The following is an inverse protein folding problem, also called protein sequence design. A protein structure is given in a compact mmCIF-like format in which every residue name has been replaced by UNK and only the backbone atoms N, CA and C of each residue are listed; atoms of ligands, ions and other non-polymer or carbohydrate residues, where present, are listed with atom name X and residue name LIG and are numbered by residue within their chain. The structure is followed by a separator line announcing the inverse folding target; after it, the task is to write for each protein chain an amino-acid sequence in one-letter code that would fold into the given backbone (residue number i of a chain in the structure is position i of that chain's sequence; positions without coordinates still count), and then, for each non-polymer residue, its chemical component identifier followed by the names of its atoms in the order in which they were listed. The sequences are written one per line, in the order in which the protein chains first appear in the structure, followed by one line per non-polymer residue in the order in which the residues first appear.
data_IF_670248735677
#
_entry.id   IF_670248735677
#
_cell.length_a   1.000
_cell.length_b   1.000
_cell.length_c   1.000
_cell.angle_alpha   90.00
_cell.angle_beta   90.00
_cell.angle_gamma   90.00
#
_symmetry.space_group_name_H-M   'P 1'
#
loop_
_entity.id
_entity.type
_entity.pdbx_description
1 polymer ?
#
# COMPACT_ATOMS: atom_id res chain seq x y z
N UNK A 1 10.16 10.93 11.16
CA UNK A 1 8.95 9.84 11.95
C UNK A 1 8.59 8.74 10.91
N UNK A 2 8.65 7.49 11.58
CA UNK A 2 8.06 6.70 10.84
C UNK A 2 6.40 6.67 10.57
N UNK A 3 6.77 6.17 9.52
CA UNK A 3 4.88 5.71 8.47
C UNK A 3 3.90 4.74 8.92
N UNK A 4 3.54 4.59 9.61
CA UNK A 4 2.53 3.25 10.60
C UNK A 4 1.87 2.20 8.88
N UNK A 5 2.36 1.56 8.99
CA UNK A 5 1.34 0.86 7.99
C UNK A 5 0.78 -0.23 8.17
N UNK A 6 -0.62 -0.53 8.31
CA UNK A 6 -1.20 -1.29 8.83
C UNK A 6 -1.79 -2.18 7.94
N UNK A 7 -0.97 -3.73 7.76
CA UNK A 7 -2.05 -4.22 7.24
C UNK A 7 -2.46 -6.30 7.38
N UNK A 8 -3.06 -7.07 6.46
CA UNK A 8 -3.41 -8.05 6.82
C UNK A 8 -3.28 -9.12 6.85
N UNK A 9 -2.69 -9.69 8.17
CA UNK A 9 -1.30 -10.92 8.33
C UNK A 9 -1.81 -11.85 8.72
N UNK A 10 -3.22 -12.06 8.04
CA UNK A 10 -3.78 -13.35 6.97
C UNK A 10 -3.94 -13.93 6.47
N UNK A 11 -3.80 -12.45 5.79
CA UNK A 11 -3.51 -12.79 4.32
C UNK A 11 -2.50 -12.97 3.37
N UNK A 12 -2.39 -14.47 2.66
CA UNK A 12 -0.84 -14.64 2.62
C UNK A 12 -0.21 -13.77 1.18
N UNK A 13 -1.09 -13.03 0.16
CA UNK A 13 -0.39 -12.45 -0.64
C UNK A 13 -0.35 -11.09 -0.02
N UNK A 14 -0.92 -10.49 0.77
CA UNK A 14 -0.34 -9.48 1.13
C UNK A 14 0.51 -9.18 2.28
N UNK A 15 1.29 -10.47 2.82
CA UNK A 15 2.25 -10.85 3.87
C UNK A 15 3.20 -10.77 3.03
N UNK A 16 3.13 -11.10 2.00
CA UNK A 16 4.16 -12.02 1.07
C UNK A 16 4.26 -10.49 0.20
N UNK A 17 3.42 -9.13 0.00
CA UNK A 17 3.69 -8.01 -0.30
C UNK A 17 4.84 -7.45 0.48
N UNK A 18 4.26 -6.95 1.84
CA UNK A 18 4.65 -6.40 2.87
C UNK A 18 6.05 -7.12 2.72
N UNK A 19 6.52 -8.32 2.79
CA UNK A 19 8.06 -8.94 3.44
C UNK A 19 8.68 -8.01 2.14
N UNK A 20 8.12 -8.36 0.61
CA UNK A 20 8.99 -7.85 -0.04
C UNK A 20 9.15 -5.81 -0.40
N UNK A 21 8.06 -5.47 0.74
CA UNK A 21 8.46 -3.95 0.64
C UNK A 21 9.65 -3.67 1.46
N UNK A 22 9.57 -4.42 2.82
CA UNK A 22 10.46 -4.05 4.23
C UNK A 22 11.48 -4.82 3.74
N UNK A 23 11.79 -5.03 2.90
CA UNK A 23 13.15 -5.69 2.11
C UNK A 23 14.28 -4.67 1.48
N UNK A 24 13.39 -3.74 0.86
CA UNK A 24 13.69 -2.99 -0.11
C UNK A 24 13.41 -1.35 0.35
N UNK A 25 12.89 -1.14 1.51
CA UNK A 25 12.65 -0.04 2.09
C UNK A 25 13.71 0.28 3.60
N UNK A 26 13.92 1.11 3.54
CA UNK A 26 15.06 1.53 4.73
C UNK A 26 13.98 0.76 6.34
N UNK A 27 14.56 0.85 7.30
CA UNK A 27 13.67 0.36 7.93
C UNK A 27 13.57 1.20 9.10
N UNK A 28 13.65 3.17 8.76
CA UNK A 28 13.46 3.86 9.42
C UNK A 28 12.19 5.24 8.91
N UNK A 29 11.87 4.38 7.70
CA UNK A 29 10.79 5.05 6.62
C UNK A 29 9.50 4.36 7.35
N UNK A 30 9.07 2.99 7.88
CA UNK A 30 8.46 2.98 8.07
C UNK A 30 8.02 1.83 8.77
N UNK A 31 7.02 1.48 9.80
CA UNK A 31 7.01 0.50 10.60
C UNK A 31 5.58 -0.05 10.16
N UNK A 32 6.01 -1.54 10.22
CA UNK A 32 5.24 -2.41 9.15
C UNK A 32 4.13 -3.12 10.40
N UNK A 33 3.13 -2.79 10.35
CA UNK A 33 2.16 -3.17 11.73
C UNK A 33 1.31 -4.59 11.21
N UNK A 34 1.20 -5.86 11.92
CA UNK A 34 0.09 -6.71 11.55
C UNK A 34 -0.67 -6.35 11.95
N UNK A 35 -2.25 -6.27 11.60
CA UNK A 35 -3.19 -5.77 12.02
C UNK A 35 -3.71 -6.90 13.16
N UNK A 36 -3.70 -8.00 12.56
CA UNK A 36 -4.19 -9.44 13.54
C UNK A 36 -3.35 -9.34 14.90
N UNK A 37 -2.18 -9.58 14.36
CA UNK A 37 -0.96 -9.66 15.79
C UNK A 37 -0.85 -8.16 16.79
N UNK A 38 -1.08 -7.42 16.28
CA UNK A 38 -0.45 -6.12 17.31
C UNK A 38 -2.27 -4.96 17.08
N UNK A 39 -3.15 -5.63 18.85
CA UNK A 39 -3.93 -5.17 19.06
C UNK A 39 -4.30 -3.72 19.86
N UNK A 40 -2.83 -3.66 19.98
CA UNK A 40 -2.37 -2.19 21.04
C UNK A 40 -2.53 -1.03 19.58
N UNK A 41 -1.96 -1.24 18.53
CA UNK A 41 -1.67 -0.42 17.45
C UNK A 41 -2.59 0.18 17.08
N UNK A 42 -3.97 -1.21 16.80
CA UNK A 42 -4.71 -0.84 15.96
C UNK A 42 -5.88 0.37 16.71
N UNK A 43 -5.66 -0.65 17.96
CA UNK A 43 -6.81 0.12 19.21
C UNK A 43 -5.82 2.01 19.27
N UNK A 44 -5.40 2.17 19.12
CA UNK A 44 -4.22 3.75 18.69
C UNK A 44 -4.53 4.13 17.72
N UNK A 45 -4.89 3.47 16.68
CA UNK A 45 -4.85 3.91 15.41
C UNK A 45 -6.13 5.02 15.39
N UNK A 46 -7.26 4.58 16.11
CA UNK A 46 -8.36 5.41 15.95
C UNK A 46 -9.23 4.59 14.76
N UNK A 47 -8.92 3.81 14.35
CA UNK A 47 -9.35 3.29 13.16
C UNK A 47 -9.92 2.09 13.19
N UNK A 48 -11.44 1.73 12.92
CA UNK A 48 -11.64 0.17 13.26
C UNK A 48 -10.91 -1.23 12.38
N UNK A 49 -11.01 -1.99 13.47
CA UNK A 49 -10.36 -3.38 12.48
C UNK A 49 -10.83 -3.86 11.41
N UNK A 50 -12.33 -3.21 11.51
CA UNK A 50 -12.86 -3.46 10.11
C UNK A 50 -12.49 -2.60 9.25
N UNK A 51 -12.41 -1.54 9.13
CA UNK A 51 -11.99 -0.70 7.97
C UNK A 51 -10.49 -1.02 8.02
N UNK A 52 -9.60 -1.47 8.73
CA UNK A 52 -8.02 -1.54 8.72
C UNK A 52 -7.81 -2.64 7.44
N UNK A 53 -8.62 -3.84 7.96
CA UNK A 53 -8.63 -5.18 7.09
C UNK A 53 -9.17 -4.97 5.24
N UNK A 54 -10.41 -3.92 5.57
CA UNK A 54 -10.81 -3.79 4.14
C UNK A 54 -9.60 -3.64 2.95
N UNK A 55 -8.83 -2.73 3.31
CA UNK A 55 -7.83 -2.27 2.81
C UNK A 55 -6.42 -1.58 3.58
N UNK A 56 -5.44 -1.46 2.67
CA UNK A 56 -4.39 -0.88 2.92
C UNK A 56 -4.44 0.21 3.32
N UNK A 57 -4.07 0.80 5.08
CA UNK A 57 -3.89 1.71 5.58
C UNK A 57 -2.37 2.44 5.67
N UNK A 58 -2.38 3.20 5.46
CA UNK A 58 -0.64 4.37 6.39
C UNK A 58 -1.34 5.19 6.83
N UNK A 59 -0.69 5.66 7.86
CA UNK A 59 -0.94 6.63 9.13
C UNK A 59 0.02 7.44 9.51
N UNK A 60 0.46 8.99 9.12
CA UNK A 60 1.29 9.50 9.34
C UNK A 60 1.16 9.86 10.92
N UNK A 61 2.33 10.52 11.72
CA UNK A 61 2.71 11.13 12.28
C UNK A 61 1.60 12.33 13.19
N UNK A 62 1.02 12.68 11.51
CA UNK A 62 0.50 13.83 11.98
C UNK A 62 -0.69 13.57 11.77
N UNK A 63 -1.04 12.43 11.49
CA UNK A 63 -2.74 11.98 11.90
C UNK A 63 -3.24 11.87 10.02
N UNK A 64 -2.30 12.30 9.22
CA UNK A 64 -2.89 12.02 7.52
C UNK A 64 -3.00 10.31 7.56
N UNK A 65 -4.17 9.96 7.02
CA UNK A 65 -4.28 8.64 6.74
C UNK A 65 -4.71 8.65 4.81
N UNK A 66 -3.84 7.03 4.68
CA UNK A 66 -3.95 7.12 3.14
C UNK A 66 -4.29 5.99 2.81
N UNK A 67 -5.14 5.70 2.15
CA UNK A 67 -6.02 4.36 2.22
C UNK A 67 -5.99 3.37 0.59
N UNK A 68 -6.04 2.35 0.54
CA UNK A 68 -5.72 1.95 -0.93
C UNK A 68 -4.77 2.50 -1.96
N UNK A 69 -4.88 2.81 -3.15
CA UNK A 69 -4.19 2.76 -4.01
C UNK A 69 -2.96 3.88 -3.73
N UNK A 70 -3.62 5.24 -2.77
CA UNK A 70 -2.73 5.84 -2.11
C UNK A 70 -1.63 5.67 -1.01
N UNK A 71 -2.34 4.89 -0.51
CA UNK A 71 -1.22 3.94 -0.03
C UNK A 71 -0.11 3.35 -0.43
N UNK A 72 -0.35 2.73 -1.31
CA UNK A 72 0.53 1.79 -2.28
C UNK A 72 1.03 2.97 -2.74
N UNK A 73 0.96 4.20 -3.42
CA UNK A 73 1.56 4.70 -3.86
C UNK A 73 2.53 5.64 -3.08
N UNK A 74 2.57 6.20 -1.83
CA UNK A 74 3.25 6.22 -0.44
C UNK A 74 4.42 5.24 -0.53
N UNK A 75 3.95 3.68 -0.41
CA UNK A 75 5.27 2.94 -0.38
C UNK A 75 6.03 2.90 -1.47
N UNK A 76 5.57 2.61 -2.90
CA UNK A 76 6.22 2.95 -3.93
C UNK A 76 7.20 4.20 -4.40
N UNK A 77 6.97 5.06 -3.62
CA UNK A 77 7.55 6.38 -3.77
C UNK A 77 9.37 5.86 -3.22
N UNK A 78 9.18 5.04 -1.83
CA UNK A 78 10.47 5.06 -1.03
C UNK A 78 10.76 3.80 -1.96
N UNK A 79 10.85 3.10 -3.10
CA UNK A 79 11.18 2.07 -3.36
C UNK A 79 11.61 2.58 -5.03
N UNK A 80 13.19 2.74 -5.15
CA UNK A 80 13.69 3.47 -6.40
C UNK A 80 12.79 2.73 -7.63
N UNK A 81 12.76 1.56 -7.96
CA UNK A 81 11.99 0.80 -9.17
C UNK A 81 10.45 1.09 -9.11
N UNK A 82 10.18 1.08 -7.64
CA UNK A 82 8.51 1.29 -7.91
C UNK A 82 8.48 3.29 -7.68
N UNK A 83 9.01 3.80 -7.83
CA UNK A 83 9.03 5.06 -7.79
C UNK A 83 8.67 5.56 -9.48
N UNK A 84 9.46 4.46 -10.14
CA UNK A 84 9.52 4.90 -12.03
C UNK A 84 8.06 4.38 -11.97
N UNK A 85 6.97 3.52 -11.36
CA UNK A 85 5.73 3.22 -11.62
C UNK A 85 4.95 3.76 -11.24
N UNK A 86 5.09 4.79 -10.05
CA UNK A 86 4.30 6.08 -9.19
C UNK A 86 4.14 7.33 -10.39
N UNK A 87 5.71 7.55 -11.04
CA UNK A 87 5.90 8.28 -11.77
C UNK A 87 4.86 8.17 -13.36
N UNK A 88 4.29 6.37 -13.39
CA UNK A 88 3.94 6.46 -14.76
C UNK A 88 2.59 6.21 -15.02
N UNK A 89 1.99 5.84 -13.19
CA UNK A 89 0.45 6.47 -13.21
C UNK A 89 0.13 7.84 -13.01
N UNK A 90 0.80 8.53 -13.13
CA UNK A 90 0.35 9.90 -12.55
C UNK A 90 0.48 10.67 -14.74
N UNK A 91 0.85 9.80 -15.33
CA UNK A 91 0.94 10.29 -16.90
C UNK A 91 -0.08 9.40 -17.45
N UNK A 92 -0.36 10.08 -18.72
CA UNK A 92 -1.45 10.21 -19.55
C UNK A 92 -0.97 8.75 -19.99
N UNK A 93 0.32 8.52 -20.44
CA UNK A 93 0.88 7.05 -21.08
C UNK A 93 0.53 5.84 -20.40
N UNK A 94 0.26 5.74 -19.06
CA UNK A 94 -0.31 4.49 -18.19
C UNK A 94 -1.64 4.28 -18.54
N UNK A 95 -2.62 5.38 -18.74
CA UNK A 95 -3.99 5.68 -18.63
C UNK A 95 -4.20 4.99 -20.21
N UNK A 96 -3.29 5.41 -20.76
CA UNK A 96 -3.61 4.75 -22.40
C UNK A 96 -3.36 3.43 -22.75
N UNK A 97 -2.22 2.60 -21.77
CA UNK A 97 -1.59 1.37 -21.91
C UNK A 97 -2.55 0.44 -21.35
N UNK A 98 -3.32 0.95 -19.92
CA UNK A 98 -4.20 0.39 -19.41
C UNK A 98 -5.85 0.51 -19.92
N UNK A 99 -6.12 1.63 -21.01
CA UNK A 99 -7.66 1.41 -21.67
C UNK A 99 -6.92 0.86 -22.64
N UNK A 100 -5.63 0.50 -23.50
CA UNK A 100 -5.63 -0.61 -24.55
C UNK A 100 -5.60 -1.98 -23.92
N UNK A 101 -5.17 -2.17 -22.92
CA UNK A 101 -5.36 -3.45 -22.09
C UNK A 101 -6.70 -3.99 -21.85
N UNK A 102 -7.34 -3.01 -21.59
CA UNK A 102 -8.86 -3.18 -21.42
C UNK A 102 -9.18 -3.56 -22.37
N UNK A 103 -9.45 -2.76 -23.97
CA UNK A 103 -10.21 -2.93 -24.70
C UNK A 103 -9.97 -4.49 -25.20
N UNK A 104 -8.33 -5.33 -25.23
CA UNK A 104 -8.03 -6.14 -25.80
C UNK A 104 -8.64 -7.23 -24.55
N UNK A 105 -8.50 -7.31 -23.48
CA UNK A 105 -9.52 -7.82 -22.47
C UNK A 105 -10.65 -8.19 -22.82
N UNK A 106 -11.78 -6.97 -23.52
CA UNK A 106 -13.12 -7.27 -23.77
C UNK A 106 -13.02 -7.81 -24.93
N UNK A 107 -11.89 -7.76 -25.67
CA UNK A 107 -12.23 -8.96 -27.31
C UNK A 107 -12.07 -10.58 -26.99
N UNK A 108 -10.80 -10.67 -25.93
CA UNK A 108 -10.64 -12.26 -25.67
C UNK A 108 -11.72 -12.66 -24.97
N UNK A 109 -12.26 -11.62 -23.83
CA UNK A 109 -13.46 -12.59 -23.33
C UNK A 109 -15.17 -13.21 -23.98
#
# INVERSE_FOLDING_TARGET
MKKKVFYDGSCKLCRNEIQFYSKKIAKDKFEWINIVEDKKEVKCSGVSKKELLSKLHIIKSDGTIYTGIEAFREIWREIKFLKFLDFLLKFKLFHLIASFAYKIWLKTR
#
